data_IF_777796836951
#
_entry.id   IF_777796836951
#
_cell.length_a   1.000
_cell.length_b   1.000
_cell.length_c   1.000
_cell.angle_alpha   90.00
_cell.angle_beta   90.00
_cell.angle_gamma   90.00
#
_symmetry.space_group_name_H-M   'P 1'
#
loop_
_entity.id
_entity.type
_entity.pdbx_description
1 polymer ?
#
# COMPACT_ATOMS: atom_id res chain seq x y z
N UNK A 1 -9.17 6.33 -14.68
CA UNK A 1 -8.91 4.86 -14.70
C UNK A 1 -7.52 4.63 -13.86
N UNK A 2 -7.64 3.71 -12.85
CA UNK A 2 -6.63 3.55 -11.87
C UNK A 2 -6.00 2.08 -12.83
N UNK A 3 -4.82 2.69 -13.79
CA UNK A 3 -4.09 1.49 -14.78
C UNK A 3 -3.15 0.99 -13.79
N UNK A 4 -3.36 -0.28 -13.26
CA UNK A 4 -2.02 -1.01 -13.07
C UNK A 4 -1.19 -1.52 -13.95
N UNK A 5 -0.10 -1.36 -13.40
CA UNK A 5 1.28 -1.54 -14.31
C UNK A 5 0.63 -2.94 -15.21
N UNK A 6 1.14 -3.41 -15.71
CA UNK A 6 1.29 -4.73 -16.59
C UNK A 6 2.03 -5.85 -16.02
N UNK A 7 1.73 -6.94 -15.26
CA UNK A 7 2.52 -8.17 -14.68
C UNK A 7 3.97 -7.89 -15.47
N UNK A 8 3.98 -7.90 -16.86
CA UNK A 8 5.20 -7.62 -17.45
C UNK A 8 6.37 -7.13 -17.10
N UNK A 9 5.70 -5.54 -16.92
CA UNK A 9 6.39 -4.46 -16.81
C UNK A 9 6.88 -4.85 -15.36
N UNK A 10 5.99 -5.28 -14.33
CA UNK A 10 6.25 -5.31 -12.66
C UNK A 10 7.40 -6.70 -12.78
N UNK A 11 7.21 -7.34 -13.76
CA UNK A 11 8.98 -8.49 -13.78
C UNK A 11 9.99 -7.52 -14.34
N UNK A 12 9.68 -6.93 -15.31
CA UNK A 12 11.24 -6.09 -15.75
C UNK A 12 11.35 -5.44 -14.80
N UNK A 13 10.78 -4.53 -13.95
CA UNK A 13 11.24 -3.46 -12.78
C UNK A 13 11.94 -4.35 -11.91
N UNK A 14 11.71 -5.82 -11.56
CA UNK A 14 12.16 -6.38 -10.71
C UNK A 14 13.52 -7.19 -11.17
N UNK A 15 13.55 -7.50 -12.16
CA UNK A 15 14.79 -7.77 -12.79
C UNK A 15 15.59 -7.14 -13.04
N UNK A 16 15.20 -5.71 -13.44
CA UNK A 16 16.42 -4.59 -13.68
C UNK A 16 17.10 -3.82 -12.17
N UNK A 17 15.77 -4.66 -11.40
CA UNK A 17 16.52 -3.63 -9.84
C UNK A 17 17.52 -4.50 -9.62
N UNK A 18 17.40 -6.16 -9.57
CA UNK A 18 18.17 -6.97 -8.97
C UNK A 18 19.60 -6.71 -10.00
N UNK A 19 19.51 -6.76 -10.97
CA UNK A 19 20.59 -6.29 -12.14
C UNK A 19 21.52 -4.88 -11.85
N UNK A 20 20.66 -4.22 -10.62
CA UNK A 20 21.76 -2.84 -9.68
C UNK A 20 21.72 -1.90 -10.82
N UNK A 21 20.48 -1.69 -11.84
CA UNK A 21 19.91 -0.19 -12.44
C UNK A 21 19.19 0.74 -11.20
N UNK A 22 19.29 1.85 -11.43
CA UNK A 22 18.69 2.86 -10.49
C UNK A 22 17.42 3.09 -11.28
N UNK A 23 16.98 3.58 -10.14
CA UNK A 23 15.12 3.49 -10.85
C UNK A 23 14.79 4.41 -11.99
N UNK A 24 15.50 5.56 -12.30
CA UNK A 24 15.60 6.35 -13.08
C UNK A 24 16.08 6.23 -14.14
N UNK A 25 17.42 4.92 -14.44
CA UNK A 25 17.14 3.94 -15.64
C UNK A 25 16.57 3.05 -16.05
N UNK A 26 16.14 2.63 -15.30
CA UNK A 26 14.59 1.25 -15.19
C UNK A 26 13.45 2.45 -15.61
N UNK A 27 12.89 3.65 -15.31
CA UNK A 27 12.25 4.36 -15.91
C UNK A 27 12.21 4.68 -17.40
N UNK A 28 13.55 5.38 -17.46
CA UNK A 28 13.62 5.75 -18.89
C UNK A 28 14.07 4.48 -19.67
N UNK A 29 14.35 3.18 -19.63
CA UNK A 29 14.52 1.88 -20.33
C UNK A 29 13.01 1.09 -20.47
N UNK A 30 12.11 1.23 -19.71
CA UNK A 30 10.46 1.00 -19.79
C UNK A 30 9.54 1.82 -20.38
N UNK A 31 10.37 3.39 -20.49
CA UNK A 31 9.00 3.94 -20.82
C UNK A 31 8.64 4.61 -19.91
N UNK A 32 8.87 4.07 -18.76
CA UNK A 32 8.01 4.48 -17.54
C UNK A 32 8.67 5.67 -16.51
N UNK A 33 7.87 6.45 -15.71
CA UNK A 33 7.73 7.41 -15.34
C UNK A 33 9.14 7.11 -13.93
N UNK A 34 9.70 7.79 -13.44
CA UNK A 34 10.50 7.54 -12.36
C UNK A 34 9.77 7.55 -10.58
N UNK A 35 8.97 8.20 -10.67
CA UNK A 35 7.78 8.13 -10.04
C UNK A 35 7.07 6.80 -9.85
N UNK A 36 6.53 6.04 -10.96
CA UNK A 36 5.69 4.61 -11.24
C UNK A 36 7.09 3.66 -10.32
N UNK A 37 8.37 3.86 -11.14
CA UNK A 37 9.41 3.15 -10.67
C UNK A 37 9.08 2.75 -9.14
N UNK A 38 9.64 3.89 -8.68
CA UNK A 38 9.62 4.32 -7.42
C UNK A 38 8.77 3.59 -6.11
N UNK A 39 7.17 4.50 -6.80
CA UNK A 39 6.12 3.36 -6.23
C UNK A 39 6.18 1.57 -6.32
N UNK A 40 6.44 1.24 -7.32
CA UNK A 40 6.44 -0.11 -7.44
C UNK A 40 7.62 -0.57 -6.22
N UNK A 41 9.10 -0.28 -6.63
CA UNK A 41 10.61 -0.47 -5.64
C UNK A 41 9.59 -0.47 -4.31
N UNK A 42 8.97 0.31 -3.85
CA UNK A 42 8.82 0.35 -2.20
C UNK A 42 7.42 -0.94 -2.33
N UNK A 43 6.67 -1.19 -2.85
CA UNK A 43 5.81 -2.04 -2.60
C UNK A 43 6.28 -3.36 -2.50
N UNK A 44 7.34 -3.49 -3.46
CA UNK A 44 7.78 -4.78 -3.24
C UNK A 44 8.46 -5.08 -2.37
N UNK A 45 9.53 -3.98 -1.45
CA UNK A 45 10.32 -4.30 -0.50
C UNK A 45 8.61 -4.21 1.05
N UNK A 46 7.78 -3.38 0.77
CA UNK A 46 6.68 -4.11 1.66
C UNK A 46 6.09 -5.47 1.69
N UNK A 47 6.11 -6.01 0.70
CA UNK A 47 5.57 -7.28 0.40
C UNK A 47 6.28 -8.37 1.09
N UNK A 48 5.94 -9.14 1.71
CA UNK A 48 6.05 -10.31 2.53
C UNK A 48 7.09 -11.05 1.91
N UNK A 49 7.50 -10.99 0.08
CA UNK A 49 8.17 -12.31 -0.41
C UNK A 49 9.28 -11.24 -0.95
N UNK A 50 10.09 -12.00 -1.37
CA UNK A 50 11.75 -11.48 -1.89
C UNK A 50 11.62 -11.63 -3.23
N UNK A 51 12.50 -10.26 -3.80
CA UNK A 51 12.41 -9.88 -5.93
C UNK A 51 12.43 -11.50 -6.16
N UNK A 52 12.70 -12.43 -6.01
CA UNK A 52 13.12 -13.50 -6.60
C UNK A 52 12.18 -14.42 -6.66
N UNK A 53 11.31 -14.45 -5.19
CA UNK A 53 9.90 -15.05 -4.94
C UNK A 53 9.19 -14.67 -6.03
N UNK A 54 8.81 -13.35 -6.11
CA UNK A 54 8.07 -12.59 -6.83
C UNK A 54 8.71 -12.69 -8.30
N UNK A 55 9.51 -12.95 -9.04
CA UNK A 55 9.74 -13.35 -10.14
C UNK A 55 9.31 -14.57 -10.57
N UNK A 56 9.30 -15.36 -9.82
CA UNK A 56 8.25 -17.14 -9.72
C UNK A 56 6.92 -17.18 -9.76
N UNK A 57 6.53 -16.04 -9.19
CA UNK A 57 4.72 -15.84 -9.46
C UNK A 57 4.15 -16.22 -11.14
N UNK A 58 2.94 -16.76 -11.02
CA UNK A 58 2.29 -16.25 -12.15
C UNK A 58 1.95 -14.82 -12.47
N UNK A 59 1.96 -14.69 -13.53
CA UNK A 59 0.81 -13.20 -13.99
C UNK A 59 -0.19 -12.78 -12.74
N UNK A 60 -1.03 -13.42 -12.74
CA UNK A 60 -2.47 -13.76 -12.14
C UNK A 60 -1.93 -13.41 -10.82
N UNK A 61 -0.85 -14.22 -10.31
CA UNK A 61 -0.79 -14.11 -8.46
C UNK A 61 0.49 -13.07 -8.63
N UNK A 62 0.96 -12.56 -9.07
CA UNK A 62 1.83 -11.45 -9.65
C UNK A 62 0.71 -9.84 -9.15
N UNK A 63 -0.27 -10.30 -10.05
CA UNK A 63 -1.22 -9.04 -10.27
C UNK A 63 -1.95 -9.00 -8.94
N UNK A 64 -2.36 -9.81 -8.34
CA UNK A 64 -3.18 -10.05 -7.28
C UNK A 64 -2.15 -9.37 -5.98
N UNK A 65 -0.75 -9.35 -5.67
CA UNK A 65 -0.39 -8.96 -5.11
C UNK A 65 0.03 -7.03 -4.90
N UNK A 66 -0.80 -6.49 -6.28
CA UNK A 66 -0.33 -5.24 -6.02
C UNK A 66 -1.73 -4.90 -7.01
N UNK A 67 -2.92 -4.81 -6.38
CA UNK A 67 -4.38 -4.28 -6.54
C UNK A 67 -4.14 -2.54 -7.09
N UNK A 68 -5.09 -2.57 -8.23
CA UNK A 68 -5.09 -0.65 -8.01
C UNK A 68 -5.57 -0.01 -6.64
N UNK A 69 -5.09 1.37 -6.76
CA UNK A 69 -5.38 2.00 -5.46
C UNK A 69 -6.21 1.92 -4.79
N UNK A 70 -7.54 1.91 -5.53
CA UNK A 70 -9.20 1.57 -5.40
C UNK A 70 -9.17 0.60 -4.20
N UNK A 71 -8.71 -0.64 -4.09
CA UNK A 71 -8.58 -1.93 -3.55
C UNK A 71 -8.12 -2.09 -2.13
N UNK A 72 -7.85 -1.22 -1.20
CA UNK A 72 -7.14 -0.88 -0.34
C UNK A 72 -7.92 -2.13 0.43
N UNK A 73 -8.36 -3.27 0.67
CA UNK A 73 -8.89 -4.27 1.56
C UNK A 73 -7.93 -4.86 2.66
N UNK A 74 -8.11 -3.35 3.30
CA UNK A 74 -7.54 -3.44 4.75
C UNK A 74 -8.56 -3.39 6.33
N UNK A 75 -8.81 -4.38 6.88
CA UNK A 75 -8.94 -4.78 7.95
C UNK A 75 -8.99 -3.78 9.01
N UNK A 76 -7.66 -2.86 8.79
CA UNK A 76 -7.16 -1.82 9.89
C UNK A 76 -7.71 -0.67 9.31
N UNK A 77 -8.12 -0.77 7.93
CA UNK A 77 -8.30 0.47 7.32
C UNK A 77 -9.81 1.08 7.71
N UNK A 78 -10.69 -0.32 7.20
CA UNK A 78 -12.04 -0.18 7.79
C UNK A 78 -12.58 -0.21 9.12
N UNK A 79 -12.04 -0.37 9.84
CA UNK A 79 -11.88 -0.27 11.51
C UNK A 79 -11.82 0.82 12.09
N UNK A 80 -10.76 1.73 11.18
CA UNK A 80 -10.36 2.84 11.06
C UNK A 80 -11.45 4.20 10.54
N UNK A 81 -11.64 3.32 9.60
CA UNK A 81 -13.06 4.46 8.54
C UNK A 81 -14.11 4.20 9.43
N UNK A 82 -14.88 3.08 9.95
CA UNK A 82 -15.84 3.09 10.71
C UNK A 82 -15.63 3.38 12.29
N UNK A 83 -14.81 3.84 12.72
CA UNK A 83 -14.46 4.69 13.95
C UNK A 83 -14.82 5.68 13.35
N UNK A 84 -14.37 6.29 12.75
CA UNK A 84 -14.43 7.87 12.21
C UNK A 84 -15.60 8.51 11.81
N UNK A 85 -16.42 7.17 11.74
CA UNK A 85 -17.74 7.40 11.09
C UNK A 85 -19.05 7.64 12.59
N UNK A 86 -18.39 7.14 13.54
CA UNK A 86 -19.20 7.40 14.46
C UNK A 86 -18.29 8.70 15.52
N UNK A 87 -17.38 9.00 15.28
CA UNK A 87 -16.76 10.15 15.82
C UNK A 87 -17.11 11.41 15.03
N UNK A 88 -17.33 10.95 13.84
CA UNK A 88 -18.23 12.52 12.81
C UNK A 88 -19.56 12.50 13.43
N UNK A 89 -20.27 11.78 13.27
CA UNK A 89 -21.53 11.89 14.41
C UNK A 89 -21.58 12.64 15.34
N UNK A 90 -20.58 12.22 16.13
CA UNK A 90 -20.54 12.92 17.69
C UNK A 90 -19.90 14.32 17.62
N UNK A 91 -19.27 14.97 16.34
CA UNK A 91 -18.74 16.00 16.09
C UNK A 91 -19.45 17.46 16.87
N UNK A 92 -21.00 17.20 16.94
CA UNK A 92 -21.84 18.52 17.07
C UNK A 92 -22.39 18.42 19.03
N UNK A 93 -21.67 17.12 19.53
CA UNK A 93 -21.67 17.38 20.63
C UNK A 93 -21.15 18.66 21.79
N UNK A 94 -21.49 18.69 22.62
CA UNK A 94 -20.60 19.41 23.85
C UNK A 94 -19.50 18.86 24.34
N UNK A 95 -18.25 19.34 24.34
CA UNK A 95 -16.96 18.91 24.83
C UNK A 95 -16.75 17.58 23.58
N UNK A 96 -16.63 17.84 22.28
CA UNK A 96 -15.83 17.54 21.66
C UNK A 96 -14.62 17.61 20.96
N UNK A 97 -13.59 17.17 21.26
CA UNK A 97 -12.30 17.60 21.10
C UNK A 97 -11.18 16.01 20.65
N UNK A 98 -10.61 16.32 19.09
CA UNK A 98 -9.91 15.25 18.65
C UNK A 98 -8.85 14.94 19.60
N UNK A 99 -8.75 15.48 20.29
CA UNK A 99 -7.59 14.89 21.41
C UNK A 99 -8.46 13.76 22.43
N UNK A 100 -9.48 13.74 22.81
CA UNK A 100 -10.48 12.73 23.66
C UNK A 100 -10.41 11.93 22.31
N UNK A 101 -10.96 11.83 21.33
CA UNK A 101 -10.95 10.51 20.51
C UNK A 101 -9.66 10.22 19.75
N UNK A 102 -8.77 10.41 20.04
CA UNK A 102 -7.62 9.96 19.83
C UNK A 102 -6.64 9.52 21.41
N UNK A 103 -7.50 9.85 21.92
CA UNK A 103 -7.06 8.91 24.15
C UNK A 103 -7.90 7.96 23.79
N UNK A 104 -8.78 7.89 23.44
CA UNK A 104 -9.93 6.55 23.30
C UNK A 104 -9.50 5.87 22.52
N UNK A 105 -9.15 5.98 21.24
CA UNK A 105 -8.51 5.20 20.06
C UNK A 105 -7.06 4.70 20.31
N UNK A 106 -6.23 5.48 21.15
CA UNK A 106 -5.24 5.11 21.35
C UNK A 106 -5.17 4.26 22.74
N UNK A 107 -6.33 3.61 23.25
CA UNK A 107 -6.55 2.86 24.19
C UNK A 107 -7.23 1.64 23.98
N UNK A 108 -8.00 1.67 23.24
CA UNK A 108 -8.46 0.53 22.51
C UNK A 108 -7.53 -0.14 21.60
N UNK A 109 -6.33 0.52 20.85
CA UNK A 109 -5.40 -0.27 20.41
C UNK A 109 -4.49 -0.92 21.30
N UNK A 110 -4.53 -0.68 22.16
CA UNK A 110 -3.24 -0.60 23.48
C UNK A 110 -3.79 -1.93 24.61
N UNK A 111 -5.25 -2.04 24.33
CA UNK A 111 -5.97 -3.54 25.35
C UNK A 111 -5.99 -4.51 24.58
N UNK A 112 -5.29 -5.11 22.89
CA UNK A 112 -5.43 -5.82 21.76
C UNK A 112 -3.56 -6.28 21.90
N UNK A 113 -3.09 -6.12 22.67
CA UNK A 113 -1.98 -6.55 22.36
C UNK A 113 -1.52 -7.35 23.45
N UNK A 114 -2.22 -7.53 24.68
CA UNK A 114 -1.85 -8.87 25.98
C UNK A 114 -2.74 -9.74 25.56
#
# INVERSE_FOLDING_TARGET
>A
MADTLDPMDLKQIIRLHLDGFSNRNIGTTLGLSRNTVNHYIKLFKASKYTLEALLSFDQGALRAQFPAYTTIENDRYNALMLYFEGVNKARNHPGFTFLHHYREYSSLTTSLQQ
#
